data_IF_029679224974
#
_entry.id   IF_029679224974
#
_cell.length_a   1.000
_cell.length_b   1.000
_cell.length_c   1.000
_cell.angle_alpha   90.00
_cell.angle_beta   90.00
_cell.angle_gamma   90.00
#
_symmetry.space_group_name_H-M   'P 1'
#
loop_
_entity.id
_entity.type
_entity.pdbx_description
1 polymer ?
#
# COMPACT_ATOMS: atom_id res chain seq x y z
N UNK A 1 17.97 11.45 -19.41
CA UNK A 1 18.54 10.05 -18.69
C UNK A 1 18.30 10.55 -17.01
N UNK A 2 17.55 8.96 -16.18
CA UNK A 2 17.97 9.56 -14.19
C UNK A 2 19.01 9.84 -14.15
N UNK A 3 19.17 10.45 -12.91
CA UNK A 3 20.06 10.54 -12.35
C UNK A 3 20.52 9.31 -11.88
N UNK A 4 22.84 8.90 -11.78
CA UNK A 4 22.94 8.62 -11.07
C UNK A 4 22.73 7.49 -9.73
N UNK A 5 22.25 8.70 -8.86
CA UNK A 5 22.04 8.41 -7.57
C UNK A 5 20.82 7.46 -7.15
N UNK A 6 19.40 8.07 -8.30
CA UNK A 6 18.44 7.54 -8.26
C UNK A 6 18.51 6.30 -8.88
N UNK A 7 19.23 5.81 -9.99
CA UNK A 7 19.46 4.39 -10.31
C UNK A 7 20.30 3.77 -9.49
N UNK A 8 20.98 3.79 -8.62
CA UNK A 8 21.97 3.34 -7.54
C UNK A 8 20.88 2.75 -6.32
N UNK A 9 20.33 3.91 -6.28
CA UNK A 9 19.10 3.79 -5.60
C UNK A 9 17.89 2.55 -5.78
N UNK A 10 17.84 2.81 -6.73
CA UNK A 10 16.20 1.53 -7.69
C UNK A 10 16.69 0.07 -7.77
N UNK A 11 18.18 0.37 -8.31
CA UNK A 11 19.33 -1.05 -8.15
C UNK A 11 19.00 -1.85 -6.49
N UNK A 12 19.78 -0.92 -5.81
CA UNK A 12 19.74 -1.39 -3.81
C UNK A 12 18.47 -2.03 -3.41
N UNK A 13 17.87 -1.27 -3.24
CA UNK A 13 16.23 -1.39 -2.60
C UNK A 13 14.94 -2.20 -3.20
N UNK A 14 15.29 -2.34 -5.06
CA UNK A 14 13.54 -2.59 -5.70
C UNK A 14 14.38 -3.66 -6.49
N UNK A 15 15.50 -3.74 -7.44
CA UNK A 15 15.95 -4.52 -8.23
C UNK A 15 16.75 -5.75 -7.15
N UNK A 16 16.75 -5.71 -5.87
CA UNK A 16 17.33 -7.55 -5.38
C UNK A 16 15.85 -8.62 -6.06
N UNK A 17 16.55 -9.96 -6.36
CA UNK A 17 15.48 -10.66 -6.70
C UNK A 17 14.81 -10.67 -5.92
N UNK A 18 14.83 -10.85 -4.44
CA UNK A 18 13.27 -11.66 -3.57
C UNK A 18 12.53 -10.08 -3.70
N UNK A 19 12.59 -8.96 -4.01
CA UNK A 19 11.88 -7.53 -4.52
C UNK A 19 11.04 -7.62 -5.75
N UNK A 20 12.10 -7.40 -6.69
CA UNK A 20 12.07 -7.95 -7.62
C UNK A 20 10.56 -8.78 -8.08
N UNK A 21 10.59 -9.91 -7.73
CA UNK A 21 9.59 -10.76 -7.86
C UNK A 21 8.40 -10.80 -7.76
N UNK A 22 8.37 -10.26 -6.59
CA UNK A 22 7.02 -9.10 -5.79
C UNK A 22 6.55 -8.01 -6.59
N UNK A 23 7.21 -7.09 -7.23
CA UNK A 23 6.38 -6.06 -7.99
C UNK A 23 6.41 -6.18 -9.30
N UNK A 24 7.73 -6.65 -9.94
CA UNK A 24 7.63 -6.94 -11.32
C UNK A 24 6.65 -7.28 -12.21
N UNK A 25 6.20 -6.97 -13.07
CA UNK A 25 5.30 -7.58 -13.94
C UNK A 25 5.63 -8.67 -14.89
N UNK A 26 6.83 -8.63 -15.12
CA UNK A 26 7.67 -9.68 -15.81
C UNK A 26 7.92 -11.10 -14.74
N UNK A 27 7.40 -11.22 -13.87
CA UNK A 27 7.25 -12.07 -12.36
C UNK A 27 5.93 -12.26 -12.30
N UNK A 28 4.72 -11.14 -12.61
CA UNK A 28 3.48 -11.44 -12.40
C UNK A 28 2.93 -12.31 -13.06
N UNK A 29 3.25 -13.98 -12.99
CA UNK A 29 2.88 -15.22 -13.48
C UNK A 29 1.03 -15.03 -12.71
N UNK A 30 0.45 -15.85 -12.89
CA UNK A 30 -1.19 -16.11 -12.94
C UNK A 30 -0.94 -16.30 -11.51
N UNK A 31 -0.93 -15.15 -10.21
CA UNK A 31 -0.76 -14.88 -9.15
C UNK A 31 -2.68 -15.40 -8.45
N UNK A 32 -2.82 -16.12 -7.36
CA UNK A 32 -3.99 -16.51 -6.68
C UNK A 32 -4.64 -15.02 -5.84
N UNK A 33 -5.82 -15.04 -6.13
CA UNK A 33 -6.44 -13.59 -5.32
C UNK A 33 -5.56 -12.80 -4.14
N UNK A 34 -5.22 -13.72 -3.87
CA UNK A 34 -4.37 -13.37 -2.25
C UNK A 34 -3.13 -12.72 -2.78
N UNK A 35 -2.45 -13.16 -2.69
CA UNK A 35 -0.87 -12.37 -3.93
C UNK A 35 -1.37 -11.42 -4.82
N UNK A 36 -2.44 -11.39 -5.20
CA UNK A 36 -2.94 -10.07 -5.82
C UNK A 36 -3.35 -8.87 -4.99
N UNK A 37 -3.95 -9.65 -4.19
CA UNK A 37 -4.03 -9.12 -2.47
C UNK A 37 -3.28 -8.01 -2.17
N UNK A 38 -2.10 -8.41 -2.17
CA UNK A 38 -0.92 -7.92 -1.36
C UNK A 38 0.32 -6.67 -2.36
N UNK A 39 -1.15 -6.45 -3.47
CA UNK A 39 0.13 -5.20 -4.68
C UNK A 39 -0.81 -4.03 -3.51
N UNK A 40 0.37 -2.94 -3.65
CA UNK A 40 0.07 -1.46 -3.04
C UNK A 40 -1.06 -1.22 -3.49
N UNK A 41 -1.84 -1.56 -4.40
CA UNK A 41 -3.06 -1.11 -5.45
C UNK A 41 -4.12 -1.03 -4.25
N UNK A 42 -4.13 -2.52 -3.27
CA UNK A 42 -5.54 -2.53 -2.68
C UNK A 42 -5.36 -1.70 -1.00
N UNK A 43 -3.90 -1.80 -0.56
CA UNK A 43 -3.50 -0.76 0.36
C UNK A 43 -3.83 0.48 0.06
N UNK A 44 -3.61 1.28 -1.12
CA UNK A 44 -3.66 2.42 -1.49
C UNK A 44 -5.55 2.84 -1.73
N UNK A 45 -5.90 1.48 -2.33
CA UNK A 45 -7.80 2.21 -2.30
C UNK A 45 -8.05 1.76 -0.97
N UNK A 46 -7.99 1.15 0.26
CA UNK A 46 -8.15 1.23 1.60
C UNK A 46 -7.62 2.30 2.48
N UNK A 47 -6.54 2.87 1.59
CA UNK A 47 -6.50 4.06 2.49
C UNK A 47 -6.77 5.20 1.53
N UNK A 48 -7.32 5.50 0.63
CA UNK A 48 -8.62 6.45 -0.31
C UNK A 48 -9.84 6.24 0.80
N UNK A 49 -10.35 4.88 1.00
CA UNK A 49 -11.73 4.78 1.77
C UNK A 49 -11.61 5.34 2.61
N UNK A 50 -10.22 5.04 3.63
CA UNK A 50 -10.45 5.37 4.72
C UNK A 50 -9.89 6.83 5.24
N UNK A 51 -9.38 7.42 4.38
CA UNK A 51 -9.11 9.22 4.31
C UNK A 51 -10.28 9.84 4.07
N UNK A 52 -11.29 9.51 2.50
CA UNK A 52 -12.28 9.97 2.51
C UNK A 52 -13.01 9.82 3.11
N UNK A 53 -14.24 8.07 3.86
CA UNK A 53 -15.04 8.10 4.25
C UNK A 53 -15.30 8.15 5.73
N UNK A 54 -13.66 7.73 6.44
CA UNK A 54 -13.52 7.53 7.90
C UNK A 54 -12.96 8.71 8.12
N UNK A 55 -11.73 9.45 7.88
CA UNK A 55 -11.39 10.67 8.09
C UNK A 55 -11.74 11.88 7.62
N UNK A 56 -12.76 11.63 6.87
CA UNK A 56 -13.01 13.32 6.18
C UNK A 56 -12.28 14.22 5.65
N UNK A 57 -11.16 12.97 4.47
CA UNK A 57 -9.67 14.41 4.88
C UNK A 57 -8.79 14.65 5.43
N UNK A 58 -8.88 14.36 7.09
CA UNK A 58 -8.44 15.20 7.43
C UNK A 58 -6.72 14.58 8.03
N UNK A 59 -6.15 15.26 8.04
CA UNK A 59 -4.42 14.68 8.04
C UNK A 59 -4.39 13.71 9.40
N UNK A 60 -3.80 12.17 9.91
CA UNK A 60 -3.87 11.34 10.82
C UNK A 60 -3.13 12.34 11.62
N UNK A 61 -4.12 12.91 12.92
CA UNK A 61 -3.54 13.71 14.14
C UNK A 61 -3.23 12.66 15.29
N UNK A 62 -3.78 11.60 15.41
CA UNK A 62 -3.70 10.31 16.36
C UNK A 62 -4.35 8.82 16.14
N UNK A 63 -3.32 8.10 16.69
CA UNK A 63 -3.41 6.53 15.84
C UNK A 63 -4.67 6.51 16.79
N UNK A 64 -5.13 6.82 18.34
CA UNK A 64 -6.37 6.49 18.97
C UNK A 64 -7.54 6.82 18.79
N UNK A 65 -7.15 8.29 17.63
CA UNK A 65 -9.19 8.93 16.96
C UNK A 65 -8.95 7.63 15.96
N UNK A 66 -8.13 6.86 15.52
CA UNK A 66 -8.34 6.41 14.21
C UNK A 66 -8.93 4.97 14.63
N UNK A 67 -8.01 4.42 15.63
CA UNK A 67 -8.59 3.22 16.55
C UNK A 67 -10.48 3.36 16.93
N UNK A 68 -10.44 4.59 17.72
CA UNK A 68 -12.03 5.02 17.69
C UNK A 68 -12.87 4.51 16.60
N UNK A 69 -12.78 5.72 15.60
CA UNK A 69 -12.84 5.47 14.20
C UNK A 69 -13.50 4.00 13.78
N UNK A 70 -12.27 3.37 13.74
CA UNK A 70 -12.71 1.97 12.99
C UNK A 70 -13.42 1.15 14.17
N UNK A 71 -13.09 0.96 15.43
CA UNK A 71 -14.16 0.22 16.39
C UNK A 71 -15.53 0.80 15.97
N UNK A 72 -16.29 1.94 16.08
CA UNK A 72 -17.45 2.78 16.01
C UNK A 72 -17.75 2.18 14.84
N UNK A 73 -17.41 2.32 13.69
CA UNK A 73 -17.81 1.63 12.07
C UNK A 73 -17.95 0.38 12.07
N UNK A 74 -17.34 -0.55 12.94
CA UNK A 74 -17.52 -2.03 12.76
C UNK A 74 -19.09 -2.41 13.81
N UNK A 75 -19.53 -1.43 14.48
CA UNK A 75 -20.95 -1.41 15.09
C UNK A 75 -22.24 -1.42 14.64
N UNK A 76 -22.17 -0.99 13.23
CA UNK A 76 -23.07 -0.40 12.11
C UNK A 76 -23.04 -1.09 10.90
N UNK A 77 -22.59 -2.69 11.21
CA UNK A 77 -22.91 -3.67 10.21
C UNK A 77 -23.64 -4.59 10.80
#
# INVERSE_FOLDING_TARGET
MAPKTFKDYLIRYWMPDRVLRMWSAVYCMPRSIFEACDTNMLIEAWHHVLKGKFLHGKRNRRLDHLIRTLVDSRGRI
#
